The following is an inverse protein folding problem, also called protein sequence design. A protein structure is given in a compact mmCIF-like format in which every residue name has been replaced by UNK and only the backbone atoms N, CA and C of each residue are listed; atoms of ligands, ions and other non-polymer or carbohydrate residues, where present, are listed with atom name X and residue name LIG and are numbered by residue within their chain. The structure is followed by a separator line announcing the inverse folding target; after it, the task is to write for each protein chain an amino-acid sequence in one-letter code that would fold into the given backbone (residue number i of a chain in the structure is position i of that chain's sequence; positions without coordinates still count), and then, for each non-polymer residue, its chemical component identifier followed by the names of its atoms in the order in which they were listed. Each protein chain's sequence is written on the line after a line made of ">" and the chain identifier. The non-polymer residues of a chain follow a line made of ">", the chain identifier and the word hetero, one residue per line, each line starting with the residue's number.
data_IF_370795823466
#
_entry.id   IF_370795823466
#
_cell.length_a   1.000
_cell.length_b   1.000
_cell.length_c   1.000
_cell.angle_alpha   90.00
_cell.angle_beta   90.00
_cell.angle_gamma   90.00
#
_symmetry.space_group_name_H-M   'P 1'
#
loop_
_entity.id
_entity.type
_entity.pdbx_description
1 polymer ?
#
# COMPACT_ATOMS: atom_id res chain seq x y z
N UNK A 1 -12.68 17.34 13.95
CA UNK A 1 -13.03 18.03 12.21
C UNK A 1 -12.86 16.64 11.76
N UNK A 2 -14.10 16.43 10.95
CA UNK A 2 -13.80 14.66 10.50
C UNK A 2 -12.78 15.09 9.11
N UNK A 3 -12.20 14.08 9.60
CA UNK A 3 -11.54 13.38 8.28
C UNK A 3 -12.62 12.89 7.00
N UNK A 4 -12.55 13.64 5.98
CA UNK A 4 -13.11 12.85 4.75
C UNK A 4 -12.16 11.80 4.30
N UNK A 5 -12.77 10.91 3.41
CA UNK A 5 -11.92 10.08 2.65
C UNK A 5 -11.64 10.19 1.47
N UNK A 6 -10.67 10.35 0.70
CA UNK A 6 -10.61 11.11 -0.23
C UNK A 6 -11.53 10.21 -1.91
N UNK A 7 -12.35 8.92 -1.14
CA UNK A 7 -12.75 8.07 -2.40
C UNK A 7 -14.18 9.31 -3.16
N UNK A 8 -14.48 10.30 -2.06
CA UNK A 8 -15.52 10.89 -2.73
C UNK A 8 -15.19 12.19 -3.90
N UNK A 9 -13.88 12.16 -3.25
CA UNK A 9 -13.09 13.37 -4.61
C UNK A 9 -12.51 12.56 -5.95
N UNK A 10 -12.13 11.43 -5.58
CA UNK A 10 -11.57 10.80 -7.17
C UNK A 10 -12.86 10.40 -7.88
N UNK A 11 -14.31 9.85 -7.23
CA UNK A 11 -15.88 9.42 -8.27
C UNK A 11 -15.97 10.93 -9.20
N UNK A 12 -15.50 12.13 -9.07
CA UNK A 12 -15.85 13.48 -9.55
C UNK A 12 -15.11 13.49 -11.17
N UNK A 13 -13.70 12.21 -11.02
CA UNK A 13 -12.77 13.09 -12.18
C UNK A 13 -13.21 11.93 -13.56
N UNK A 14 -14.06 10.90 -13.30
CA UNK A 14 -13.69 10.13 -13.93
C UNK A 14 -14.66 9.87 -15.35
N UNK A 15 -14.85 10.71 -15.90
CA UNK A 15 -15.77 11.20 -16.94
C UNK A 15 -15.56 12.30 -18.20
N UNK A 16 -14.42 11.67 -18.70
CA UNK A 16 -14.10 12.75 -20.10
C UNK A 16 -12.51 12.23 -20.69
N UNK A 17 -12.10 11.15 -21.20
CA UNK A 17 -10.66 11.24 -21.94
C UNK A 17 -10.55 12.29 -22.86
N UNK A 18 -9.52 12.95 -22.10
CA UNK A 18 -8.83 13.85 -23.20
C UNK A 18 -7.50 13.59 -23.19
N UNK A 19 -6.40 13.77 -23.77
CA UNK A 19 -4.91 13.68 -23.55
C UNK A 19 -4.41 14.40 -22.82
N UNK A 20 -3.47 14.38 -21.79
CA UNK A 20 -2.57 14.54 -20.31
C UNK A 20 -2.49 16.19 -20.84
N UNK A 21 -2.35 17.07 -20.83
CA UNK A 21 -1.79 18.11 -21.43
C UNK A 21 -0.16 18.10 -19.91
N UNK A 22 0.57 18.93 -20.10
CA UNK A 22 1.56 19.28 -18.89
C UNK A 22 1.12 20.09 -18.38
N UNK A 23 0.29 21.32 -18.24
CA UNK A 23 -1.01 21.67 -17.62
C UNK A 23 -2.01 21.43 -16.87
N UNK A 24 -2.34 19.66 -17.09
CA UNK A 24 -2.79 18.95 -16.06
C UNK A 24 -2.01 18.05 -15.15
N UNK A 25 -1.00 17.69 -15.73
CA UNK A 25 -0.03 17.39 -14.67
C UNK A 25 0.30 17.91 -13.23
N UNK A 26 0.58 19.53 -13.59
CA UNK A 26 1.15 20.45 -12.52
C UNK A 26 0.03 20.89 -12.00
N UNK A 27 -1.77 20.84 -12.62
CA UNK A 27 -2.90 21.12 -11.70
C UNK A 27 -2.96 19.79 -10.99
N UNK A 28 -3.31 18.42 -11.70
CA UNK A 28 -3.12 17.28 -10.45
C UNK A 28 -1.81 17.31 -9.34
N UNK A 29 -1.04 17.65 -9.37
CA UNK A 29 0.35 17.74 -8.34
C UNK A 29 -0.08 18.99 -7.07
N UNK A 30 -0.68 19.88 -8.08
CA UNK A 30 -1.07 21.00 -6.73
C UNK A 30 -2.59 20.52 -6.06
N UNK A 31 -3.04 19.42 -6.72
CA UNK A 31 -4.37 19.17 -6.01
C UNK A 31 -3.88 17.71 -4.71
N UNK A 32 -2.99 17.22 -5.26
CA UNK A 32 -2.49 16.42 -4.14
C UNK A 32 -1.70 17.07 -3.32
N UNK A 33 -1.05 18.09 -3.25
CA UNK A 33 -0.30 19.29 -2.30
C UNK A 33 -1.39 19.57 -1.37
N UNK A 34 -2.32 19.72 -2.00
CA UNK A 34 -3.20 20.47 -0.62
C UNK A 34 -4.13 19.16 0.08
N UNK A 35 -4.03 17.71 -0.19
CA UNK A 35 -4.56 16.46 0.58
C UNK A 35 -3.52 16.07 1.35
N UNK A 36 -2.46 16.48 0.85
CA UNK A 36 -1.03 15.90 1.74
C UNK A 36 -0.97 16.59 3.45
N UNK A 37 -0.81 18.14 3.18
CA UNK A 37 -1.07 19.37 4.30
C UNK A 37 -2.44 18.82 5.55
N UNK A 38 -3.23 17.88 5.00
CA UNK A 38 -4.57 18.30 5.68
C UNK A 38 -4.76 16.71 6.30
N UNK A 39 -4.37 15.27 6.29
CA UNK A 39 -4.64 13.93 6.46
C UNK A 39 -3.21 13.25 6.76
N UNK A 40 -2.63 13.66 7.94
CA UNK A 40 -2.27 12.78 8.81
C UNK A 40 -0.72 11.82 8.20
N UNK A 41 0.18 12.44 8.64
CA UNK A 41 1.56 11.72 9.42
C UNK A 41 1.52 9.90 8.60
N UNK A 42 2.51 10.12 7.44
CA UNK A 42 2.58 8.86 6.78
C UNK A 42 4.00 7.54 7.52
N UNK A 43 3.06 6.66 8.30
CA UNK A 43 3.76 5.43 8.70
C UNK A 43 3.33 4.29 7.71
N UNK A 44 4.90 4.08 6.76
CA UNK A 44 4.65 3.01 5.82
C UNK A 44 5.14 1.73 5.91
N UNK A 45 4.59 0.85 6.24
CA UNK A 45 4.90 -0.20 6.56
C UNK A 45 5.72 -0.84 7.88
N UNK A 46 4.07 -1.14 8.71
CA UNK A 46 4.37 -1.40 9.66
C UNK A 46 4.72 -3.20 9.79
N UNK A 47 5.76 -2.94 10.51
CA UNK A 47 5.84 -5.05 10.94
C UNK A 47 4.98 -6.00 10.82
N UNK A 48 3.59 -5.65 11.37
CA UNK A 48 2.09 -6.44 11.34
C UNK A 48 1.78 -6.29 9.98
N UNK A 49 1.91 -5.35 9.05
CA UNK A 49 1.36 -5.24 7.65
C UNK A 49 2.26 -6.45 6.60
N UNK A 50 3.43 -6.57 7.04
CA UNK A 50 4.98 -7.28 6.64
C UNK A 50 4.74 -8.83 6.22
N UNK A 51 4.27 -9.41 7.50
CA UNK A 51 4.22 -10.50 8.28
C UNK A 51 2.52 -10.89 7.87
N UNK A 52 1.83 -10.00 7.54
CA UNK A 52 -0.11 -10.31 7.17
C UNK A 52 0.67 -10.72 5.53
N UNK A 53 1.18 -10.34 4.69
CA UNK A 53 1.61 -9.96 3.68
C UNK A 53 2.43 -11.11 3.09
N UNK A 54 3.35 -11.93 3.75
CA UNK A 54 4.33 -12.55 3.92
C UNK A 54 3.39 -14.12 4.23
N UNK A 55 3.01 -14.31 5.39
CA UNK A 55 1.41 -15.01 5.73
C UNK A 55 0.49 -15.58 4.66
N UNK A 56 -0.07 -14.40 4.25
CA UNK A 56 -0.61 -14.06 2.89
C UNK A 56 -0.33 -15.04 1.50
N UNK A 57 1.06 -14.35 1.49
CA UNK A 57 1.98 -15.39 0.24
C UNK A 57 1.94 -16.81 0.24
N UNK A 58 2.34 -17.48 1.48
CA UNK A 58 2.35 -18.58 2.42
C UNK A 58 0.96 -19.61 1.93
N UNK A 59 -0.28 -18.93 1.80
CA UNK A 59 -1.53 -19.35 2.04
C UNK A 59 -1.47 -19.19 0.46
N UNK A 60 -1.66 -18.26 -0.18
CA UNK A 60 -1.75 -18.33 -2.10
C UNK A 60 -0.77 -19.34 -2.94
N UNK A 61 0.59 -19.32 -2.43
CA UNK A 61 1.48 -20.53 -2.77
C UNK A 61 1.09 -21.69 -3.20
N UNK A 62 0.18 -22.53 -2.16
CA UNK A 62 -0.01 -23.36 -1.60
C UNK A 62 -1.54 -23.67 -2.55
N UNK A 63 -1.80 -22.60 -2.90
CA UNK A 63 -3.62 -22.72 -3.94
C UNK A 63 -3.44 -23.54 -5.06
N UNK A 64 -4.04 -23.39 -6.04
CA UNK A 64 -4.11 -24.07 -7.45
C UNK A 64 -3.45 -22.90 -8.32
N UNK A 65 -2.31 -22.74 -8.69
CA UNK A 65 -1.70 -22.02 -9.58
C UNK A 65 -1.07 -20.72 -8.75
N UNK A 66 -0.72 -21.01 -7.43
CA UNK A 66 0.29 -20.80 -6.64
C UNK A 66 2.09 -21.10 -6.73
N UNK A 67 2.05 -22.26 -7.03
CA UNK A 67 3.18 -22.81 -7.21
C UNK A 67 4.02 -21.78 -8.41
N UNK A 68 3.23 -20.69 -9.24
CA UNK A 68 3.99 -19.51 -10.27
C UNK A 68 4.71 -18.35 -9.07
N UNK A 69 4.13 -18.58 -7.70
CA UNK A 69 4.97 -17.52 -6.52
C UNK A 69 5.92 -18.05 -5.85
N UNK A 70 7.24 -18.26 -6.63
CA UNK A 70 8.04 -18.89 -6.45
C UNK A 70 9.10 -18.30 -5.04
N UNK A 71 8.75 -16.67 -5.15
CA UNK A 71 10.02 -15.90 -3.51
C UNK A 71 8.90 -15.30 -3.41
N UNK A 72 9.30 -14.73 -2.32
CA UNK A 72 8.99 -13.48 -1.83
C UNK A 72 10.54 -12.83 -1.29
N UNK A 73 10.67 -11.78 -1.43
CA UNK A 73 11.88 -10.79 -1.01
C UNK A 73 11.66 -9.88 -0.55
N UNK A 74 11.67 -9.53 0.42
CA UNK A 74 11.56 -8.19 1.18
C UNK A 74 13.07 -7.28 1.15
N UNK A 75 13.03 -6.14 0.91
CA UNK A 75 13.81 -4.88 0.84
C UNK A 75 14.14 -4.35 1.75
N UNK A 76 15.04 -4.69 2.75
CA UNK A 76 14.70 -3.49 3.85
C UNK A 76 16.28 -2.54 3.93
N UNK A 77 15.67 -0.89 4.00
CA UNK A 77 16.83 -0.01 3.94
C UNK A 77 17.15 0.78 5.45
N UNK A 78 17.38 -0.38 6.04
CA UNK A 78 18.15 0.31 7.89
C UNK A 78 19.62 -0.12 7.41
N UNK A 79 20.23 0.81 8.61
CA UNK A 79 21.68 0.40 8.95
C UNK A 79 21.89 -1.01 9.52
N UNK A 80 20.80 -2.15 10.05
CA UNK A 80 21.11 -3.06 10.77
C UNK A 80 19.98 -4.15 10.37
N UNK A 81 19.90 -5.41 10.73
CA UNK A 81 18.66 -5.93 10.70
C UNK A 81 17.79 -6.22 11.78
N UNK A 82 16.47 -6.58 11.51
CA UNK A 82 15.48 -6.14 12.30
C UNK A 82 14.56 -7.38 12.70
N UNK A 83 13.86 -7.12 13.72
CA UNK A 83 13.54 -8.35 14.03
C UNK A 83 12.70 -9.47 12.96
N UNK A 84 12.23 -8.85 11.65
CA UNK A 84 12.03 -9.98 10.82
C UNK A 84 12.59 -10.39 9.88
N UNK A 85 13.83 -9.93 9.83
CA UNK A 85 14.67 -10.36 9.19
C UNK A 85 15.11 -11.87 9.16
N UNK A 86 14.94 -12.78 10.34
CA UNK A 86 14.95 -14.25 10.50
C UNK A 86 13.83 -14.51 10.10
N UNK A 87 12.59 -14.33 9.72
CA UNK A 87 11.62 -14.63 9.38
C UNK A 87 11.06 -14.59 8.44
N UNK A 88 11.15 -13.33 7.44
CA UNK A 88 11.30 -13.05 6.54
C UNK A 88 12.78 -13.20 5.56
N UNK A 89 12.37 -13.54 4.35
CA UNK A 89 13.81 -13.78 3.70
C UNK A 89 13.93 -11.86 2.93
N UNK A 90 15.01 -11.69 3.16
CA UNK A 90 15.29 -9.67 3.56
C UNK A 90 16.59 -9.97 3.12
N UNK A 91 16.86 -8.93 1.99
CA UNK A 91 17.92 -7.98 1.42
C UNK A 91 18.14 -6.68 2.41
N UNK A 92 18.84 -6.46 2.99
CA UNK A 92 19.50 -5.87 3.69
C UNK A 92 20.41 -4.08 3.10
N UNK A 93 19.69 -3.33 2.42
CA UNK A 93 20.58 -2.33 1.54
C UNK A 93 20.53 -1.10 2.49
N UNK A 94 21.93 -0.81 1.94
CA UNK A 94 22.32 0.42 2.78
C UNK A 94 21.45 1.74 2.56
N UNK A 95 21.15 2.11 4.01
CA UNK A 95 20.07 4.07 3.81
C UNK A 95 20.95 4.86 3.15
N UNK A 96 20.72 5.82 2.16
CA UNK A 96 21.73 6.74 2.17
C UNK A 96 21.13 7.80 3.32
N UNK A 97 20.19 7.75 4.19
CA UNK A 97 20.30 8.23 5.73
C UNK A 97 20.10 7.73 6.80
N UNK A 98 21.32 7.02 6.80
CA UNK A 98 21.22 6.10 8.27
C UNK A 98 21.11 6.53 10.00
N UNK A 99 20.83 8.07 9.88
CA UNK A 99 20.27 8.85 11.03
C UNK A 99 18.73 8.58 10.95
N UNK A 100 18.37 8.28 9.78
CA UNK A 100 16.71 7.83 9.38
C UNK A 100 16.17 6.71 10.46
N UNK A 101 17.18 5.78 10.41
CA UNK A 101 16.65 4.16 11.04
C UNK A 101 15.27 4.35 11.52
N UNK A 102 15.17 4.94 12.86
CA UNK A 102 14.47 5.26 13.91
C UNK A 102 13.06 5.87 13.37
N UNK A 103 13.19 7.40 12.42
CA UNK A 103 12.44 8.32 12.55
C UNK A 103 12.77 9.42 11.47
N UNK A 104 12.41 9.46 10.80
CA UNK A 104 12.53 10.99 9.46
C UNK A 104 10.76 11.67 9.09
N UNK A 105 11.12 12.82 8.44
CA UNK A 105 9.98 13.73 8.15
C UNK A 105 9.98 12.86 6.48
N UNK A 106 10.31 11.98 6.16
CA UNK A 106 10.85 11.53 5.37
C UNK A 106 11.50 10.20 4.54
N UNK A 107 10.26 9.06 5.29
CA UNK A 107 10.59 7.64 5.73
C UNK A 107 10.51 6.92 4.21
N UNK A 108 10.17 7.12 3.34
CA UNK A 108 10.13 6.69 1.78
C UNK A 108 11.81 7.01 0.88
N UNK A 109 12.32 7.89 1.43
CA UNK A 109 13.44 8.70 0.80
C UNK A 109 14.82 7.66 0.36
N UNK A 110 14.84 6.41 0.86
CA UNK A 110 16.13 5.29 0.86
C UNK A 110 15.51 4.34 -0.20
N UNK A 111 14.30 4.10 -0.45
CA UNK A 111 13.41 3.25 -0.95
C UNK A 111 14.27 2.86 -2.58
N UNK A 112 14.38 3.67 -3.38
CA UNK A 112 14.92 4.11 -4.56
C UNK A 112 16.41 3.41 -4.60
N UNK A 113 16.90 4.03 -3.89
CA UNK A 113 18.09 3.64 -3.68
C UNK A 113 18.66 1.64 -2.81
N UNK A 114 17.45 1.88 -2.27
CA UNK A 114 17.91 0.07 -1.90
C UNK A 114 17.50 -1.06 -2.97
N UNK A 115 15.91 -0.46 -3.96
CA UNK A 115 15.87 -0.88 -5.20
C UNK A 115 17.16 -1.34 -5.73
N UNK A 116 17.61 -0.38 -6.28
CA UNK A 116 19.22 -0.27 -7.01
C UNK A 116 19.68 -0.92 -6.20
N UNK A 117 20.21 -0.92 -5.24
CA UNK A 117 21.24 -2.08 -4.54
C UNK A 117 20.65 -3.47 -4.66
N UNK A 118 19.73 -3.80 -4.45
CA UNK A 118 19.09 -5.31 -4.93
C UNK A 118 19.01 -5.79 -6.25
N UNK A 119 19.10 -4.70 -7.46
CA UNK A 119 19.32 -4.94 -8.71
C UNK A 119 20.56 -5.47 -8.95
N UNK A 120 21.55 -4.34 -8.28
CA UNK A 120 22.81 -4.52 -8.61
C UNK A 120 23.30 -5.71 -8.02
N UNK A 121 23.06 -6.33 -6.73
CA UNK A 121 23.24 -7.63 -6.30
C UNK A 121 22.50 -8.70 -7.07
N UNK A 122 21.30 -8.41 -7.44
CA UNK A 122 20.93 -9.40 -8.27
C UNK A 122 21.33 -9.72 -9.65
N UNK A 123 22.10 -8.65 -10.49
CA UNK A 123 22.76 -8.75 -11.22
C UNK A 123 24.43 -9.66 -10.83
N UNK A 124 25.14 -9.61 -9.47
CA UNK A 124 26.20 -10.22 -9.44
C UNK A 124 25.83 -11.44 -8.95
N UNK A 125 24.72 -11.54 -8.30
CA UNK A 125 24.38 -13.04 -7.91
C UNK A 125 22.72 -13.47 -8.39
N UNK A 126 22.72 -13.78 -9.67
CA UNK A 126 21.42 -14.01 -10.74
C UNK A 126 20.34 -14.97 -9.43
N UNK A 127 20.87 -15.92 -8.32
CA UNK A 127 19.80 -16.35 -7.38
C UNK A 127 19.55 -15.69 -7.16
N UNK A 128 19.26 -14.60 -6.51
CA UNK A 128 18.65 -13.75 -6.07
C UNK A 128 16.75 -13.54 -6.82
N UNK A 129 16.93 -13.66 -7.78
CA UNK A 129 15.79 -13.52 -9.07
C UNK A 129 14.99 -14.93 -9.18
N UNK A 130 14.45 -14.73 -8.45
CA UNK A 130 13.94 -16.32 -8.65
C UNK A 130 12.66 -16.60 -9.88
N UNK A 131 11.76 -15.67 -10.21
CA UNK A 131 11.25 -15.83 -11.45
C UNK A 131 11.05 -14.49 -12.19
N UNK A 132 11.01 -14.89 -13.76
CA UNK A 132 10.97 -14.09 -14.86
C UNK A 132 10.12 -12.49 -14.23
N UNK A 133 9.30 -12.16 -13.54
CA UNK A 133 8.52 -10.83 -13.41
C UNK A 133 9.19 -10.55 -11.95
N UNK A 134 9.49 -9.32 -11.95
CA UNK A 134 9.54 -8.65 -11.03
C UNK A 134 8.44 -7.35 -10.30
N UNK A 135 7.25 -7.49 -9.82
CA UNK A 135 6.35 -6.47 -9.36
C UNK A 135 7.34 -5.61 -8.26
N UNK A 136 7.48 -3.95 -8.76
CA UNK A 136 7.95 -3.34 -8.34
C UNK A 136 7.96 -2.00 -8.42
N UNK A 137 7.09 -0.85 -7.74
CA UNK A 137 6.98 0.16 -7.91
C UNK A 137 7.75 1.30 -6.55
N UNK A 138 8.94 2.36 -7.09
CA UNK A 138 9.79 2.90 -6.32
C UNK A 138 10.31 3.84 -7.77
N UNK A 139 11.20 4.97 -7.81
CA UNK A 139 11.27 5.17 -8.74
C UNK A 139 12.47 6.25 -7.90
N UNK A 140 14.06 6.29 -8.33
CA UNK A 140 14.72 7.16 -7.81
C UNK A 140 15.23 8.63 -8.57
N UNK A 141 14.66 8.91 -9.57
CA UNK A 141 15.07 9.77 -10.65
C UNK A 141 14.29 10.92 -9.92
N UNK A 142 13.82 11.30 -9.13
CA UNK A 142 13.34 12.51 -8.77
C UNK A 142 14.21 13.30 -7.62
N UNK A 143 14.69 12.09 -6.63
CA UNK A 143 15.57 12.40 -5.39
C UNK A 143 16.76 13.08 -5.59
N UNK A 144 17.24 13.08 -7.30
CA UNK A 144 18.74 13.49 -7.83
C UNK A 144 18.61 15.00 -7.71
N UNK A 145 16.98 15.49 -7.92
CA UNK A 145 17.03 17.03 -8.11
C UNK A 145 16.43 17.69 -7.39
N UNK A 146 16.84 18.98 -7.11
CA UNK A 146 16.45 20.10 -6.12
C UNK A 146 15.33 20.83 -6.65
N UNK A 147 15.30 21.02 -7.62
CA UNK A 147 14.16 21.61 -8.03
C UNK A 147 12.81 20.79 -8.34
N UNK A 148 12.72 19.57 -8.32
CA UNK A 148 11.66 18.66 -8.52
C UNK A 148 11.70 18.38 -6.85
N UNK A 149 12.34 18.13 -5.95
CA UNK A 149 12.31 17.98 -4.66
C UNK A 149 11.13 19.19 -4.15
N UNK A 150 11.65 20.69 -4.13
CA UNK A 150 11.12 21.94 -3.93
C UNK A 150 9.96 21.57 -4.32
N UNK A 151 9.21 21.31 -5.62
CA UNK A 151 8.15 21.66 -6.60
C UNK A 151 7.16 20.33 -6.20
N UNK A 152 7.21 19.34 -6.07
CA UNK A 152 6.81 17.88 -5.17
C UNK A 152 6.43 17.55 -3.80
N UNK A 153 7.65 18.03 -3.12
CA UNK A 153 8.20 17.53 -1.56
C UNK A 153 7.39 16.19 -1.40
N UNK A 154 6.97 15.88 -0.60
CA UNK A 154 6.61 14.64 -0.05
C UNK A 154 6.02 13.42 -1.16
N UNK A 155 5.04 13.99 -2.05
CA UNK A 155 4.30 13.60 -3.33
C UNK A 155 5.00 13.67 -4.11
N UNK A 156 6.43 13.59 -4.47
CA UNK A 156 7.65 13.16 -5.59
C UNK A 156 7.23 11.62 -5.67
N UNK A 157 7.95 10.84 -4.51
CA UNK A 157 8.05 9.29 -5.00
C UNK A 157 6.90 8.68 -5.07
N UNK A 158 5.58 8.87 -4.37
CA UNK A 158 4.59 8.61 -4.77
C UNK A 158 4.54 8.43 -6.73
N UNK A 159 4.58 9.41 -7.40
CA UNK A 159 3.89 9.59 -8.64
C UNK A 159 5.31 9.37 -9.11
N UNK A 160 6.47 9.26 -8.83
CA UNK A 160 7.74 9.01 -9.39
C UNK A 160 8.05 7.99 -10.51
N UNK A 161 7.23 6.66 -10.30
CA UNK A 161 6.76 5.81 -11.29
C UNK A 161 5.76 6.60 -12.46
N UNK A 162 5.03 6.90 -11.80
CA UNK A 162 4.23 7.93 -13.41
C UNK A 162 4.74 8.54 -14.04
N UNK A 163 5.45 9.24 -13.45
CA UNK A 163 6.89 11.04 -14.39
C UNK A 163 7.12 10.26 -15.39
N UNK A 164 8.00 9.01 -14.23
CA UNK A 164 9.36 7.97 -15.02
C UNK A 164 8.36 7.04 -16.48
N UNK A 165 7.42 6.70 -16.54
CA UNK A 165 6.68 6.11 -17.52
C UNK A 165 6.25 7.01 -18.46
N UNK A 166 5.59 8.01 -17.78
CA UNK A 166 5.23 9.22 -18.96
C UNK A 166 6.38 10.10 -19.24
N UNK A 167 7.37 10.14 -19.05
CA UNK A 167 8.50 10.68 -19.64
C UNK A 167 9.35 9.47 -20.83
N UNK A 168 9.54 8.38 -20.38
CA UNK A 168 9.61 7.09 -21.16
C UNK A 168 8.93 6.75 -22.04
N UNK A 169 7.55 7.20 -21.96
CA UNK A 169 6.30 6.83 -23.28
C UNK A 169 5.90 5.64 -22.68
N UNK A 170 6.10 4.97 -22.11
CA UNK A 170 5.67 3.40 -21.99
C UNK A 170 4.82 3.47 -21.93
N UNK A 171 3.62 2.52 -22.61
CA UNK A 171 2.22 2.06 -22.72
C UNK A 171 1.66 1.41 -21.23
N UNK A 172 1.04 1.77 -20.45
CA UNK A 172 0.26 1.39 -19.25
C UNK A 172 -1.18 0.82 -19.61
N UNK A 173 -1.32 -0.60 -19.52
CA UNK A 173 -2.44 -1.17 -18.94
C UNK A 173 -3.09 -1.22 -17.94
N UNK A 174 -4.12 -0.29 -17.83
CA UNK A 174 -4.54 0.12 -16.37
C UNK A 174 -6.33 0.04 -16.28
N UNK A 175 -5.96 -1.16 -15.93
CA UNK A 175 -7.91 -1.18 -15.71
C UNK A 175 -8.47 -0.65 -14.68
N UNK A 176 -9.41 -0.01 -14.35
CA UNK A 176 -10.65 0.29 -12.89
C UNK A 176 -11.08 -0.93 -12.74
N UNK A 177 -11.48 -1.13 -11.20
CA UNK A 177 -12.18 -1.95 -10.72
C UNK A 177 -13.43 -1.61 -11.60
N UNK A 178 -14.33 -2.95 -11.55
CA UNK A 178 -13.91 -4.37 -11.53
C UNK A 178 -13.24 -5.20 -12.43
N UNK A 179 -12.63 -4.26 -13.51
CA UNK A 179 -11.29 -5.42 -14.50
C UNK A 179 -10.34 -5.09 -14.01
N UNK A 180 -9.81 -4.23 -12.69
CA UNK A 180 -8.60 -4.04 -12.20
C UNK A 180 -8.33 -5.87 -12.28
N UNK A 181 -6.97 -6.19 -13.02
CA UNK A 181 -6.34 -7.61 -12.72
C UNK A 181 -5.52 -7.49 -11.21
N UNK A 182 -4.76 -6.71 -10.97
CA UNK A 182 -3.95 -6.74 -10.01
C UNK A 182 -4.44 -6.48 -8.66
N UNK A 183 -4.66 -5.18 -8.25
CA UNK A 183 -5.48 -4.62 -6.86
C UNK A 183 -6.74 -4.14 -6.93
N UNK A 184 -7.43 -4.32 -6.10
CA UNK A 184 -8.52 -3.20 -5.44
C UNK A 184 -7.90 -2.32 -4.19
N UNK A 185 -8.98 -0.92 -3.82
CA UNK A 185 -8.51 -0.36 -2.74
C UNK A 185 -9.32 -0.15 -1.79
N UNK A 186 -9.94 -1.45 -1.10
CA UNK A 186 -11.07 -1.06 -0.19
C UNK A 186 -10.91 0.29 1.02
N UNK A 187 -11.94 1.27 1.55
CA UNK A 187 -13.06 0.68 1.32
C UNK A 187 -13.96 1.95 0.01
N UNK A 188 -12.70 2.66 -0.63
CA UNK A 188 -12.92 2.81 -1.75
C UNK A 188 -13.53 2.23 -3.05
N UNK A 189 -13.16 0.88 -3.03
CA UNK A 189 -13.62 -0.27 -3.70
C UNK A 189 -14.46 -1.02 -3.31
N UNK A 190 -15.84 -1.32 -3.54
CA UNK A 190 -16.82 -2.23 -3.17
C UNK A 190 -16.71 -3.76 -3.78
N UNK A 191 -15.90 -3.92 -4.78
CA UNK A 191 -16.07 -5.06 -5.17
C UNK A 191 -14.79 -5.79 -5.41
N UNK A 192 -14.37 -6.82 -5.38
CA UNK A 192 -13.34 -7.70 -5.96
C UNK A 192 -13.00 -7.23 -7.03
N UNK A 193 -14.19 -7.83 -8.03
CA UNK A 193 -13.93 -8.29 -9.48
C UNK A 193 -12.64 -9.08 -10.22
N UNK A 194 -12.04 -8.72 -10.64
CA UNK A 194 -11.13 -9.48 -11.27
C UNK A 194 -9.20 -9.18 -10.47
N UNK A 195 -9.58 -8.15 -9.61
CA UNK A 195 -8.18 -8.12 -8.80
C UNK A 195 -8.20 -9.64 -7.81
N UNK A 196 -6.66 -9.57 -7.95
CA UNK A 196 -5.70 -10.91 -6.97
C UNK A 196 -5.82 -10.20 -5.29
N UNK A 197 -5.25 -8.85 -5.75
CA UNK A 197 -4.67 -8.30 -3.75
C UNK A 197 -5.81 -7.42 -3.72
N UNK A 198 -5.99 -7.01 -2.30
CA UNK A 198 -6.47 -6.02 -1.49
C UNK A 198 -5.53 -5.47 -0.98
N UNK A 199 -5.49 -4.22 -1.68
CA UNK A 199 -4.78 -3.44 -0.46
C UNK A 199 -5.20 -2.60 0.06
N UNK A 200 -4.89 -2.03 1.39
CA UNK A 200 -6.07 -1.78 2.38
C UNK A 200 -4.71 -0.36 2.71
N UNK A 201 -5.03 0.73 1.84
CA UNK A 201 -4.70 1.83 2.40
C UNK A 201 -5.28 2.88 3.31
N UNK A 202 -6.85 2.78 3.26
CA UNK A 202 -7.21 3.96 3.82
C UNK A 202 -8.06 2.99 4.99
N UNK A 203 -7.70 3.42 6.37
CA UNK A 203 -8.87 2.93 7.71
C UNK A 203 -10.41 3.08 7.69
N UNK A 204 -11.09 2.50 7.94
CA UNK A 204 -12.87 2.02 7.50
C UNK A 204 -12.97 2.05 9.15
N UNK A 205 -14.40 3.10 8.95
CA UNK A 205 -14.87 3.31 10.11
C UNK A 205 -16.50 2.98 10.10
N UNK A 206 -17.43 2.22 10.20
CA UNK A 206 -18.60 1.97 10.32
C UNK A 206 -19.55 2.79 11.25
N UNK A 207 -20.30 3.45 11.29
CA UNK A 207 -21.25 4.36 11.98
C UNK A 207 -22.55 4.21 11.65
N UNK A 208 -23.72 3.98 12.76
CA UNK A 208 -24.78 3.52 13.01
C UNK A 208 -25.43 4.87 11.98
N UNK A 209 -26.80 4.81 12.01
CA UNK A 209 -27.48 5.77 11.43
C UNK A 209 -27.54 6.88 12.29
N UNK A 210 -27.40 6.64 13.98
CA UNK A 210 -27.50 7.54 15.20
C UNK A 210 -25.98 8.03 15.14
N UNK A 211 -25.30 7.97 14.96
CA UNK A 211 -23.93 8.08 14.99
C UNK A 211 -22.74 7.32 15.28
N UNK A 212 -23.24 6.59 15.94
CA UNK A 212 -22.57 5.27 17.42
C UNK A 212 -21.45 4.53 16.05
N UNK A 213 -20.03 4.91 16.35
CA UNK A 213 -19.50 3.93 16.17
C UNK A 213 -19.60 2.55 16.16
N UNK A 214 -19.54 1.80 15.14
CA UNK A 214 -20.11 -0.04 15.13
C UNK A 214 -18.81 -0.86 14.87
N UNK A 215 -17.59 -0.40 14.29
CA UNK A 215 -16.47 -0.91 13.94
C UNK A 215 -15.25 -0.09 13.41
N UNK A 216 -14.39 -0.37 13.48
CA UNK A 216 -13.40 0.46 13.06
C UNK A 216 -11.98 -0.42 12.58
N UNK A 217 -11.08 -0.38 11.50
CA UNK A 217 -10.20 -0.70 10.94
C UNK A 217 -9.20 0.23 10.69
N UNK A 218 -8.12 0.41 11.33
CA UNK A 218 -7.07 1.05 10.86
C UNK A 218 -5.45 0.43 10.46
N UNK A 219 -5.04 0.02 9.64
CA UNK A 219 -3.19 -0.65 10.01
C UNK A 219 -2.33 0.80 10.63
N UNK A 220 -2.48 1.75 11.06
CA UNK A 220 -2.16 2.75 11.66
C UNK A 220 -2.15 1.90 13.20
N UNK A 221 -3.10 1.26 13.97
CA UNK A 221 -3.43 1.05 15.39
C UNK A 221 -2.29 -0.55 15.68
N UNK A 222 -1.33 -0.86 13.90
CA UNK A 222 -0.62 -1.93 14.24
C UNK A 222 1.26 -1.68 14.06
N UNK A 223 1.06 -0.33 15.22
CA UNK A 223 2.24 0.34 14.60
C UNK A 223 3.77 -0.07 16.00
N UNK A 224 3.17 -0.39 16.69
CA UNK A 224 3.67 -0.55 18.32
C UNK A 224 5.00 -1.82 18.18
N UNK A 225 5.71 -2.07 18.68
CA UNK A 225 7.51 -2.78 18.99
C UNK A 225 7.04 -3.88 19.56
N UNK A 226 6.08 -4.12 20.27
CA UNK A 226 5.15 -5.29 20.85
C UNK A 226 4.62 -6.49 19.62
N UNK A 227 3.91 -5.62 18.54
CA UNK A 227 3.64 -6.04 16.92
C UNK A 227 4.67 -7.14 16.33
N UNK A 228 6.39 -6.66 16.41
CA UNK A 228 7.07 -7.91 16.00
C UNK A 228 6.97 -9.27 16.96
N UNK A 229 6.67 -9.08 17.50
CA UNK A 229 6.44 -10.78 18.54
C UNK A 229 5.06 -11.24 18.79
N UNK A 230 4.26 -10.36 18.78
CA UNK A 230 2.59 -10.87 18.92
C UNK A 230 2.24 -10.48 17.74
N UNK A 231 1.42 -10.89 16.78
CA UNK A 231 0.80 -10.80 15.50
C UNK A 231 -0.91 -10.88 15.76
N UNK A 232 -1.13 -9.40 16.69
CA UNK A 232 -2.80 -9.69 17.46
C UNK A 232 -4.04 -9.59 16.04
N UNK A 233 -4.75 -10.52 16.40
CA UNK A 233 -5.83 -10.61 15.12
C UNK A 233 -6.44 -9.64 15.18
N UNK A 234 -7.03 -9.14 13.61
CA UNK A 234 -7.74 -8.05 13.65
C UNK A 234 -9.25 -8.24 13.61
N UNK A 235 -10.15 -7.45 14.90
CA UNK A 235 -11.41 -7.67 15.19
C UNK A 235 -12.41 -7.73 13.81
N UNK A 236 -13.16 -8.82 13.51
CA UNK A 236 -14.00 -9.13 12.30
C UNK A 236 -15.21 -7.91 12.26
N UNK A 237 -15.50 -7.24 11.36
CA UNK A 237 -17.12 -6.58 11.32
C UNK A 237 -17.85 -6.91 12.09
N UNK A 238 -18.99 -6.60 12.89
CA UNK A 238 -19.83 -7.06 13.13
C UNK A 238 -21.18 -7.41 12.15
N UNK A 239 -22.32 -8.37 11.85
CA UNK A 239 -22.65 -8.66 11.52
C UNK A 239 -24.01 -7.34 10.62
N UNK A 240 -23.88 -7.26 9.18
CA UNK A 240 -24.02 -6.36 8.54
C UNK A 240 -25.85 -5.67 8.84
N UNK A 241 -25.55 -4.37 8.81
CA UNK A 241 -26.81 -3.71 9.24
C UNK A 241 -26.84 -2.77 8.55
N UNK A 242 -28.13 -2.21 7.48
CA UNK A 242 -28.68 -1.63 6.44
C UNK A 242 -28.55 -0.10 7.19
N UNK A 243 -28.41 1.09 6.39
CA UNK A 243 -28.29 2.24 7.31
C UNK A 243 -26.35 3.07 7.93
N UNK A 244 -25.76 1.97 7.90
CA UNK A 244 -24.20 2.36 8.23
C UNK A 244 -23.61 3.26 6.92
N UNK A 245 -22.68 4.60 7.41
CA UNK A 245 -21.59 5.22 6.58
C UNK A 245 -20.59 5.13 7.35
N UNK A 246 -19.00 4.72 6.29
CA UNK A 246 -18.21 5.25 6.58
C UNK A 246 -18.06 6.82 7.45
N UNK A 247 -16.58 7.18 8.13
CA UNK A 247 -16.62 8.07 8.44
C UNK A 247 -16.37 9.69 7.55
N UNK A 248 -16.62 9.12 5.89
CA UNK A 248 -16.76 10.18 5.47
C UNK A 248 -18.13 10.49 5.06
N UNK A 249 -19.38 9.90 5.26
CA UNK A 249 -20.51 9.87 5.18
C UNK A 249 -20.99 9.04 3.98
N UNK A 250 -19.82 8.42 2.96
CA UNK A 250 -20.48 7.06 1.72
C UNK A 250 -21.28 6.47 2.65
N UNK A 251 -22.34 5.54 2.13
CA UNK A 251 -22.94 4.68 2.08
C UNK A 251 -22.12 3.08 2.57
N UNK A 252 -22.03 2.58 3.45
CA UNK A 252 -21.80 1.18 3.62
C UNK A 252 -22.40 0.26 2.72
N UNK A 253 -22.58 -0.38 1.90
CA UNK A 253 -23.13 -1.12 1.03
C UNK A 253 -23.23 -2.41 1.54
N UNK A 254 -23.93 -3.56 0.73
CA UNK A 254 -23.57 -4.88 1.21
C UNK A 254 -22.70 -5.18 0.39
N UNK A 255 -22.58 -5.11 -0.79
CA UNK A 255 -20.69 -5.15 -1.85
C UNK A 255 -19.58 -4.76 -0.67
N UNK A 256 -19.77 -2.94 -0.26
CA UNK A 256 -18.59 -2.62 0.26
C UNK A 256 -18.41 -3.69 1.59
N UNK A 257 -19.41 -3.87 2.54
CA UNK A 257 -19.31 -4.42 3.80
C UNK A 257 -18.38 -6.24 3.37
N UNK A 258 -19.16 -6.66 2.26
CA UNK A 258 -18.22 -8.08 2.49
C UNK A 258 -17.14 -7.85 1.96
N UNK A 259 -16.61 -7.09 1.07
CA UNK A 259 -15.37 -7.09 0.32
C UNK A 259 -14.40 -6.48 1.79
N UNK A 260 -14.55 -5.36 2.64
CA UNK A 260 -13.79 -5.16 3.99
C UNK A 260 -13.80 -6.97 4.86
N UNK A 261 -14.96 -7.50 4.98
CA UNK A 261 -15.25 -8.44 5.62
C UNK A 261 -14.22 -9.67 5.05
N UNK A 262 -14.11 -9.89 3.99
CA UNK A 262 -13.18 -10.66 3.15
C UNK A 262 -11.63 -10.12 3.38
N UNK A 263 -11.49 -8.91 3.13
CA UNK A 263 -10.13 -8.32 3.45
C UNK A 263 -9.79 -8.88 4.88
N UNK A 264 -10.29 -8.11 5.83
CA UNK A 264 -9.99 -8.68 7.40
C UNK A 264 -9.78 -10.52 7.67
N UNK A 265 -10.75 -11.17 6.99
CA UNK A 265 -10.54 -12.60 6.73
C UNK A 265 -9.25 -12.83 6.61
N UNK A 266 -9.21 -12.66 5.38
CA UNK A 266 -7.89 -12.35 4.66
C UNK A 266 -6.56 -12.63 5.15
N UNK A 267 -6.95 -10.89 6.00
CA UNK A 267 -5.61 -10.87 7.02
C UNK A 267 -5.42 -11.82 8.00
N UNK A 268 -6.41 -11.92 8.80
CA UNK A 268 -6.23 -12.98 9.61
C UNK A 268 -5.97 -14.23 9.53
N UNK A 269 -6.54 -14.55 8.18
CA UNK A 269 -5.63 -16.27 8.18
C UNK A 269 -4.27 -15.93 7.48
N UNK A 270 -3.88 -14.91 7.25
CA UNK A 270 -2.29 -14.26 6.73
C UNK A 270 -1.77 -14.57 8.29
N UNK A 271 -1.89 -14.07 9.07
CA UNK A 271 -1.78 -13.97 10.92
C UNK A 271 -1.88 -15.53 11.19
N UNK A 272 -2.58 -16.29 11.26
CA UNK A 272 -2.76 -17.89 11.30
C UNK A 272 -1.21 -18.92 11.09
N UNK A 273 -1.79 -18.02 9.32
CA UNK A 273 -0.26 -18.97 8.73
C UNK A 273 1.32 -18.06 9.05
N UNK A 274 1.25 -17.35 9.81
CA UNK A 274 2.65 -17.26 10.74
C UNK A 274 3.26 -17.67 12.05
N UNK A 275 1.96 -18.04 12.58
CA UNK A 275 1.64 -19.23 13.82
C UNK A 275 2.37 -17.79 15.16
N UNK A 276 1.81 -16.95 14.94
CA UNK A 276 2.38 -15.78 16.09
C UNK A 276 1.06 -15.09 17.00
N UNK A 277 -0.04 -15.93 16.43
CA UNK A 277 -1.07 -15.19 16.61
C UNK A 277 -1.76 -16.02 18.44
#
# INVERSE_FOLDING_TARGET
>A
MGRKSDAARFQAMGRGGKPITRARILTFLAAGFLVGLGLGFVFMGTVHANLIMFGTYKLVQKMPGGDKMVAFTRILHRTTQDALSPRVPTFLAKPLHPECDAWCDYPVADRPNAIRQFLDAARADPGLIRAPWLYMIETDFIEGDEECKKALDWVREMYAFSVAAALEKIPLDMHEPPDSVTMIQPPADARLGKAHLMHYTWGAIFNAPNGTKEWEFDKRFYTEPKHEEELPKIPPPPPFREGWKLQDGLPVTRDLYDVIAQMIDTMNRGIDAEGLA
#
